data_IF_019264083818
#
_entry.id   IF_019264083818
#
_cell.length_a   1.000
_cell.length_b   1.000
_cell.length_c   1.000
_cell.angle_alpha   90.00
_cell.angle_beta   90.00
_cell.angle_gamma   90.00
#
_symmetry.space_group_name_H-M   'P 1'
#
loop_
_entity.id
_entity.type
_entity.pdbx_description
1 polymer ?
#
# COMPACT_ATOMS: atom_id res chain seq x y z
N UNK A 1 23.47 -8.15 -12.29
CA UNK A 1 22.42 -9.33 -11.68
C UNK A 1 20.80 -8.58 -11.39
N UNK A 2 19.88 -9.91 -11.73
CA UNK A 2 18.71 -9.12 -11.96
C UNK A 2 18.58 -9.89 -10.45
N UNK A 3 17.81 -8.81 -9.58
CA UNK A 3 16.77 -9.52 -8.51
C UNK A 3 16.13 -10.43 -8.42
N UNK A 4 16.32 -11.95 -7.85
CA UNK A 4 15.97 -13.25 -7.60
C UNK A 4 15.51 -13.28 -7.06
N UNK A 5 13.63 -13.20 -7.06
CA UNK A 5 12.51 -12.64 -6.12
C UNK A 5 12.01 -13.92 -5.69
N UNK A 6 12.51 -15.56 -6.67
CA UNK A 6 12.13 -16.64 -5.96
C UNK A 6 12.85 -17.04 -4.82
N UNK A 7 14.06 -16.25 -4.78
CA UNK A 7 15.25 -16.96 -3.83
C UNK A 7 14.64 -15.98 -2.76
N UNK A 8 14.36 -14.66 -2.39
CA UNK A 8 13.45 -13.85 -1.53
C UNK A 8 12.38 -14.41 -0.98
N UNK A 9 11.36 -14.77 -1.95
CA UNK A 9 10.16 -15.74 -1.39
C UNK A 9 10.45 -16.57 -0.49
N UNK A 10 11.59 -17.71 -1.00
CA UNK A 10 11.88 -19.12 -0.04
C UNK A 10 12.18 -18.83 0.90
N UNK A 11 12.96 -17.67 0.68
CA UNK A 11 13.78 -17.00 2.26
C UNK A 11 12.54 -16.81 3.43
N UNK A 12 11.65 -15.47 2.56
CA UNK A 12 10.69 -15.20 3.16
C UNK A 12 9.76 -16.27 4.49
N UNK A 13 9.31 -17.00 3.22
CA UNK A 13 8.71 -18.61 3.94
C UNK A 13 9.29 -19.18 4.93
N UNK A 14 10.67 -19.29 4.78
CA UNK A 14 11.43 -19.77 5.76
C UNK A 14 11.07 -18.81 7.43
N UNK A 15 11.71 -17.92 7.05
CA UNK A 15 11.90 -16.92 7.82
C UNK A 15 10.39 -17.19 8.98
N UNK A 16 9.14 -16.79 8.19
CA UNK A 16 7.98 -16.57 8.75
C UNK A 16 7.33 -18.22 9.64
N UNK A 17 7.49 -18.96 8.83
CA UNK A 17 7.15 -20.17 8.83
C UNK A 17 8.02 -20.62 10.59
N UNK A 18 9.28 -20.43 10.73
CA UNK A 18 10.11 -20.57 12.01
C UNK A 18 8.99 -19.80 13.35
N UNK A 19 8.43 -18.37 12.67
CA UNK A 19 8.12 -18.37 14.07
C UNK A 19 6.33 -18.41 14.30
N UNK A 20 5.85 -18.34 13.23
CA UNK A 20 4.60 -18.94 12.76
C UNK A 20 4.23 -19.95 11.82
N UNK A 21 4.67 -21.45 11.85
CA UNK A 21 4.35 -22.33 11.26
C UNK A 21 3.30 -22.61 10.47
N UNK A 22 2.07 -22.66 11.01
CA UNK A 22 1.03 -22.22 10.16
C UNK A 22 0.36 -20.66 9.20
N UNK A 23 1.33 -20.11 9.21
CA UNK A 23 1.15 -18.64 8.77
C UNK A 23 1.22 -19.18 7.20
N UNK A 24 0.86 -18.54 6.28
CA UNK A 24 0.67 -18.80 4.99
C UNK A 24 0.79 -17.21 4.60
N UNK A 25 1.63 -17.10 3.96
CA UNK A 25 2.42 -15.31 3.58
C UNK A 25 2.63 -15.47 2.04
N UNK A 26 2.40 -14.43 1.34
CA UNK A 26 3.50 -14.55 0.19
C UNK A 26 4.07 -13.22 -0.48
N UNK A 27 5.00 -12.83 -0.70
CA UNK A 27 5.65 -12.18 -0.93
C UNK A 27 5.94 -11.81 -2.38
N UNK A 28 5.34 -10.94 -3.58
CA UNK A 28 5.74 -10.20 -4.31
C UNK A 28 6.29 -8.79 -4.45
N UNK A 29 7.16 -8.89 -5.64
CA UNK A 29 7.45 -7.70 -6.09
C UNK A 29 6.21 -6.17 -6.80
N UNK A 30 6.38 -5.32 -6.70
CA UNK A 30 5.59 -4.26 -7.20
C UNK A 30 6.47 -3.10 -7.63
N UNK A 31 6.75 -2.80 -8.74
CA UNK A 31 7.00 -1.78 -8.93
C UNK A 31 6.73 -0.32 -8.95
N UNK A 32 5.70 -0.11 -9.26
CA UNK A 32 4.55 0.77 -8.58
C UNK A 32 3.71 0.99 -7.26
N UNK A 33 3.86 0.13 -6.41
CA UNK A 33 3.98 0.26 -5.26
C UNK A 33 3.89 1.95 -4.75
N UNK A 34 2.69 2.91 -4.77
CA UNK A 34 3.31 4.22 -4.02
C UNK A 34 2.94 4.77 -2.72
N UNK A 35 4.34 5.28 -2.04
CA UNK A 35 4.29 5.68 -0.36
C UNK A 35 2.88 6.15 -0.34
N UNK A 36 1.91 5.99 0.88
CA UNK A 36 0.85 6.32 1.49
C UNK A 36 -0.40 6.16 0.69
N UNK A 37 -0.14 5.63 -0.45
CA UNK A 37 -1.41 5.60 -1.23
C UNK A 37 -1.90 4.02 -0.69
N UNK A 38 -2.13 3.90 0.25
CA UNK A 38 -2.42 2.53 0.83
C UNK A 38 -3.77 2.03 0.82
N UNK A 39 -4.33 0.80 -0.34
CA UNK A 39 -5.51 0.43 -0.24
C UNK A 39 -6.27 -0.13 1.13
N UNK A 40 -7.68 0.39 1.40
CA UNK A 40 -8.42 -0.37 2.51
C UNK A 40 -8.09 -1.91 2.75
N UNK A 41 -7.49 -2.18 4.09
CA UNK A 41 -6.95 -3.19 4.19
C UNK A 41 -5.66 -3.39 4.36
N UNK A 42 -5.16 -2.84 3.65
CA UNK A 42 -3.70 -2.57 3.93
C UNK A 42 -3.04 -2.04 4.98
N UNK A 43 -2.01 -2.88 5.01
CA UNK A 43 -0.93 -2.04 5.79
C UNK A 43 0.71 -1.77 5.43
N UNK A 44 1.41 -0.56 5.55
CA UNK A 44 2.30 0.11 5.33
C UNK A 44 3.42 -0.21 5.98
N UNK A 45 4.38 -1.17 5.45
CA UNK A 45 5.80 -1.08 6.27
C UNK A 45 6.97 -0.59 5.64
N UNK A 46 7.24 0.89 5.84
CA UNK A 46 8.94 1.11 4.99
C UNK A 46 10.35 0.52 5.89
N UNK A 47 11.54 0.14 5.23
CA UNK A 47 12.64 0.31 5.97
C UNK A 47 13.55 0.71 4.90
N UNK A 48 14.81 1.04 5.64
CA UNK A 48 16.32 1.27 5.08
C UNK A 48 16.75 -0.07 4.74
N UNK A 49 17.69 0.08 3.76
CA UNK A 49 18.90 -1.18 3.52
C UNK A 49 20.13 -0.91 2.87
N UNK A 50 20.56 -1.56 3.10
CA UNK A 50 22.48 -1.53 2.16
C UNK A 50 22.09 -2.15 0.92
N UNK A 51 22.35 -1.67 0.18
CA UNK A 51 22.71 -1.85 -1.47
C UNK A 51 23.18 -1.66 -2.01
N UNK A 52 23.75 -2.02 -3.22
CA UNK A 52 24.76 -1.73 -4.44
C UNK A 52 23.80 -1.74 -5.53
N UNK A 53 24.37 -1.06 -6.68
CA UNK A 53 23.99 -0.27 -7.89
C UNK A 53 25.26 -0.77 -8.98
N UNK A 54 24.74 -0.46 -10.10
CA UNK A 54 25.82 -0.84 -11.40
C UNK A 54 25.07 0.05 -12.59
N UNK A 55 25.75 1.22 -12.95
CA UNK A 55 25.01 1.75 -14.16
C UNK A 55 25.13 0.52 -15.15
N UNK A 56 24.30 0.69 -16.05
CA UNK A 56 24.35 -0.16 -17.36
C UNK A 56 24.95 0.35 -18.05
N UNK A 57 25.29 2.19 -18.33
CA UNK A 57 25.68 2.50 -19.32
C UNK A 57 27.52 2.53 -18.95
N UNK A 58 27.77 3.34 -18.10
CA UNK A 58 29.36 3.79 -17.33
C UNK A 58 29.90 2.18 -16.72
N UNK A 59 29.19 1.44 -16.52
CA UNK A 59 29.91 0.55 -15.34
C UNK A 59 30.29 0.71 -14.06
N UNK A 60 30.44 2.19 -13.83
CA UNK A 60 30.23 2.23 -12.33
C UNK A 60 29.37 1.53 -11.67
N UNK A 61 30.18 1.21 -10.28
CA UNK A 61 29.35 0.62 -9.43
C UNK A 61 29.25 1.56 -8.00
N UNK A 62 28.21 1.94 -7.34
CA UNK A 62 27.99 2.29 -6.07
C UNK A 62 27.37 1.79 -5.13
N UNK A 63 27.39 2.08 -3.65
CA UNK A 63 26.85 1.54 -2.66
C UNK A 63 26.09 2.43 -1.52
N UNK A 64 25.00 2.38 -1.09
CA UNK A 64 23.85 3.26 -0.34
C UNK A 64 23.57 2.36 1.14
N UNK A 65 23.58 3.11 1.88
CA UNK A 65 22.67 2.30 3.58
C UNK A 65 21.56 3.14 3.30
N UNK A 66 20.81 3.74 2.46
CA UNK A 66 19.54 4.82 2.63
C UNK A 66 18.81 3.84 1.05
N UNK A 67 18.76 2.87 1.08
CA UNK A 67 17.60 2.19 -0.14
C UNK A 67 16.36 1.93 0.70
N UNK A 68 15.48 2.88 -0.24
CA UNK A 68 14.34 2.30 0.38
C UNK A 68 13.74 1.20 0.08
N UNK A 69 12.67 0.62 1.15
CA UNK A 69 11.99 -0.70 0.80
C UNK A 69 10.81 -0.41 1.47
N UNK A 70 9.62 -0.54 0.25
CA UNK A 70 8.23 -0.62 0.99
C UNK A 70 7.50 -1.63 0.84
N UNK A 71 6.67 -1.77 1.89
CA UNK A 71 5.81 -3.17 1.89
C UNK A 71 4.76 -2.52 2.74
N UNK A 72 3.82 -3.14 1.29
CA UNK A 72 1.82 -3.28 1.65
C UNK A 72 1.99 -4.46 1.75
N UNK A 73 1.10 -4.62 2.91
CA UNK A 73 0.75 -6.10 3.53
C UNK A 73 -0.61 -6.07 3.68
N UNK A 74 -1.79 -7.28 3.11
CA UNK A 74 -2.79 -7.35 3.59
C UNK A 74 -2.97 -8.99 4.34
N UNK A 75 -4.20 -9.16 5.20
CA UNK A 75 -4.10 -10.51 5.32
C UNK A 75 -5.44 -10.64 4.86
N UNK A 76 -6.14 -11.92 4.53
CA UNK A 76 -7.53 -12.76 3.64
C UNK A 76 -7.71 -13.24 4.41
N UNK A 77 -8.96 -13.03 5.27
CA UNK A 77 -9.62 -13.69 6.16
C UNK A 77 -10.41 -14.88 5.54
N UNK A 78 -10.52 -14.74 3.96
CA UNK A 78 -11.82 -15.68 3.48
C UNK A 78 -10.69 -16.95 2.91
N UNK A 79 -9.04 -16.80 2.94
CA UNK A 79 -8.40 -17.77 2.22
C UNK A 79 -7.51 -18.03 3.37
N UNK A 80 -7.16 -17.28 4.54
CA UNK A 80 -6.34 -17.76 5.32
C UNK A 80 -4.63 -17.22 5.30
N UNK A 81 -5.30 -16.17 3.88
CA UNK A 81 -3.58 -15.75 3.56
C UNK A 81 -3.40 -14.85 3.51
N UNK A 82 -1.77 -14.58 3.80
CA UNK A 82 -1.02 -12.84 4.04
C UNK A 82 -0.77 -12.78 2.69
N UNK A 83 -0.89 -11.75 2.14
CA UNK A 83 -0.08 -11.16 0.79
C UNK A 83 1.41 -9.99 1.16
N UNK A 84 2.22 -9.73 0.77
CA UNK A 84 2.79 -9.10 0.86
C UNK A 84 3.49 -8.34 -0.98
N UNK A 85 2.94 -6.97 -1.02
CA UNK A 85 3.67 -6.57 -2.08
C UNK A 85 5.10 -5.30 -1.64
N UNK A 86 6.07 -5.65 -2.20
CA UNK A 86 7.40 -5.45 -2.32
C UNK A 86 7.76 -4.22 -3.00
N UNK A 87 8.08 -2.71 -3.65
CA UNK A 87 9.23 -1.98 -3.87
C UNK A 87 10.03 -1.88 -3.12
N UNK A 88 11.40 -1.87 -3.72
CA UNK A 88 12.85 -1.76 -3.64
C UNK A 88 13.09 -0.26 -4.73
N UNK A 89 13.35 0.77 -4.08
CA UNK A 89 13.74 2.15 -4.73
C UNK A 89 14.97 1.86 -5.18
N UNK A 90 15.09 2.58 -6.65
CA UNK A 90 16.47 2.69 -6.96
C UNK A 90 16.84 3.91 -7.53
N UNK A 91 18.62 3.74 -7.68
CA UNK A 91 19.72 5.42 -8.05
C UNK A 91 19.90 5.23 -9.26
N UNK A 92 19.76 6.47 -9.62
CA UNK A 92 20.61 7.18 -11.13
C UNK A 92 21.97 6.96 -10.89
N UNK A 93 22.75 7.08 -11.72
CA UNK A 93 24.31 7.12 -11.55
C UNK A 93 24.55 8.62 -11.94
N UNK A 94 25.15 8.68 -10.80
CA UNK A 94 26.04 10.11 -10.85
C UNK A 94 26.77 11.34 -11.87
N UNK A 95 27.04 10.12 -12.48
CA UNK A 95 27.90 10.47 -13.74
C UNK A 95 27.05 10.66 -15.15
N UNK A 96 26.56 10.23 -15.39
CA UNK A 96 25.49 10.09 -16.05
C UNK A 96 23.95 10.67 -16.73
N UNK A 97 24.14 11.70 -17.57
CA UNK A 97 23.18 13.37 -17.57
C UNK A 97 21.98 12.28 -17.59
N UNK A 98 21.69 10.98 -17.94
CA UNK A 98 20.25 10.65 -18.41
C UNK A 98 20.00 8.93 -18.35
N UNK A 99 20.99 8.61 -17.10
CA UNK A 99 21.05 7.08 -16.51
C UNK A 99 19.71 6.78 -16.24
N UNK A 100 19.27 5.59 -16.57
CA UNK A 100 17.93 5.28 -15.83
C UNK A 100 17.98 5.00 -14.74
N UNK A 101 16.76 5.04 -13.59
CA UNK A 101 17.18 4.53 -12.49
C UNK A 101 17.65 2.72 -12.59
N UNK A 102 18.85 2.37 -11.40
CA UNK A 102 19.23 1.24 -11.59
C UNK A 102 18.74 0.34 -10.28
N UNK A 103 17.89 -0.57 -10.40
CA UNK A 103 17.76 -1.20 -9.01
C UNK A 103 18.89 -1.80 -8.04
N UNK A 104 18.61 -1.82 -7.02
CA UNK A 104 19.22 -2.42 -5.65
C UNK A 104 19.85 -3.79 -6.06
N UNK A 105 21.07 -4.13 -5.84
CA UNK A 105 21.48 -5.03 -5.91
C UNK A 105 22.23 -5.51 -4.11
N UNK A 106 21.56 -6.45 -3.45
CA UNK A 106 21.79 -7.24 -2.19
C UNK A 106 22.34 -8.19 -2.07
N UNK A 107 23.09 -8.29 -0.99
CA UNK A 107 24.52 -9.40 -0.54
C UNK A 107 22.86 -10.20 0.49
N UNK A 108 23.38 -11.68 0.80
CA UNK A 108 22.18 -12.47 0.98
C UNK A 108 22.34 -12.04 2.59
N UNK A 109 22.82 -11.53 3.23
CA UNK A 109 23.07 -10.79 4.76
C UNK A 109 21.87 -9.50 4.67
N UNK A 110 22.16 -8.39 3.66
CA UNK A 110 21.68 -7.50 3.74
C UNK A 110 19.81 -7.86 3.13
N UNK A 111 19.63 -8.69 2.20
CA UNK A 111 18.24 -9.28 2.03
C UNK A 111 17.78 -10.32 3.05
N UNK A 112 18.63 -10.92 3.38
CA UNK A 112 18.01 -11.59 4.88
C UNK A 112 17.59 -10.59 5.87
N UNK A 113 18.25 -9.64 6.28
CA UNK A 113 17.90 -8.32 7.75
C UNK A 113 16.47 -7.83 6.88
N UNK A 114 16.51 -7.52 6.08
CA UNK A 114 15.17 -6.79 5.15
C UNK A 114 13.64 -8.25 5.62
N UNK A 115 13.97 -9.01 5.24
CA UNK A 115 13.16 -10.04 5.02
C UNK A 115 13.05 -10.56 6.62
N UNK A 116 13.81 -10.02 7.49
CA UNK A 116 13.26 -10.37 9.03
C UNK A 116 12.86 -9.59 9.35
N UNK A 117 13.22 -8.28 9.09
CA UNK A 117 12.50 -7.04 9.52
C UNK A 117 10.88 -7.33 9.46
N UNK A 118 10.68 -7.22 8.02
CA UNK A 118 9.37 -7.65 7.18
C UNK A 118 8.29 -8.53 8.11
N UNK A 119 8.82 -9.78 8.40
CA UNK A 119 8.43 -10.87 9.28
C UNK A 119 8.07 -10.71 10.46
N UNK A 120 8.87 -10.08 11.30
CA UNK A 120 8.82 -8.98 12.61
C UNK A 120 7.56 -8.24 12.43
N UNK A 121 7.39 -7.26 11.24
CA UNK A 121 6.04 -6.35 11.53
C UNK A 121 4.71 -6.86 11.02
N UNK A 122 4.99 -8.05 10.74
CA UNK A 122 3.43 -9.41 10.48
C UNK A 122 3.78 -9.67 11.60
N UNK A 123 4.46 -10.00 11.97
CA UNK A 123 3.96 -10.65 13.40
C UNK A 123 3.72 -9.68 14.32
N UNK A 124 4.20 -8.43 14.48
CA UNK A 124 3.03 -7.50 15.06
C UNK A 124 2.09 -7.09 14.75
N UNK A 125 1.61 -7.03 13.48
CA UNK A 125 0.64 -6.42 13.12
C UNK A 125 -0.45 -7.35 12.81
N UNK A 126 -0.09 -8.60 13.04
CA UNK A 126 -1.28 -9.28 12.48
C UNK A 126 -0.79 -10.44 13.34
N UNK A 127 -0.45 -10.90 14.25
CA UNK A 127 -0.32 -12.06 15.20
C UNK A 127 0.26 -11.56 17.10
N UNK A 128 0.55 -9.96 16.98
CA UNK A 128 1.35 -9.71 18.34
C UNK A 128 0.00 -9.16 19.09
N UNK A 129 -0.71 -9.30 19.14
CA UNK A 129 -2.08 -8.76 19.85
C UNK A 129 -1.90 -7.37 20.74
N UNK A 130 -1.12 -6.05 20.12
CA UNK A 130 -0.82 -5.18 20.35
C UNK A 130 0.61 -5.12 21.79
N UNK A 131 0.78 -6.91 22.32
CA UNK A 131 1.95 -6.79 23.41
C UNK A 131 3.35 -7.59 22.92
N UNK A 132 4.26 -7.79 21.64
CA UNK A 132 5.15 -8.45 21.20
C UNK A 132 5.67 -7.36 20.45
N UNK A 133 6.51 -6.19 20.65
CA UNK A 133 7.07 -5.24 19.95
C UNK A 133 8.53 -6.42 19.56
N UNK A 134 8.89 -5.90 18.26
CA UNK A 134 10.35 -6.53 17.68
C UNK A 134 11.17 -5.28 17.62
N UNK A 135 12.39 -5.33 18.23
CA UNK A 135 13.46 -4.52 17.67
C UNK A 135 13.20 -4.35 15.79
N UNK A 136 13.54 -3.15 15.16
CA UNK A 136 13.75 -3.47 13.68
C UNK A 136 15.39 -3.64 13.80
N UNK A 137 15.92 -4.45 13.08
CA UNK A 137 17.22 -5.15 12.58
C UNK A 137 17.98 -3.52 11.96
N UNK A 138 19.02 -2.80 13.02
CA UNK A 138 19.68 -1.93 12.28
C UNK A 138 20.53 -2.60 10.50
N UNK A 139 20.28 -1.21 9.51
CA UNK A 139 20.98 -1.71 8.52
C UNK A 139 22.71 -1.78 9.17
N UNK A 140 23.32 -2.85 8.34
CA UNK A 140 24.80 -3.05 8.49
C UNK A 140 25.19 -2.66 7.13
N UNK A 141 26.00 -1.39 7.24
CA UNK A 141 27.01 -1.44 6.25
C UNK A 141 27.92 -2.14 5.84
N UNK A 142 28.15 -2.64 4.58
CA UNK A 142 29.04 -3.78 4.38
C UNK A 142 30.14 -3.22 3.36
N UNK A 143 30.59 -1.73 2.88
CA UNK A 143 31.42 -1.19 2.75
C UNK A 143 31.25 0.05 3.63
N UNK A 144 32.84 0.90 3.76
CA UNK A 144 33.14 2.27 3.60
C UNK A 144 32.22 2.70 2.96
N UNK A 145 31.04 3.80 3.06
CA UNK A 145 30.82 4.86 2.48
C UNK A 145 30.99 6.51 2.45
N UNK A 146 31.20 6.56 1.48
CA UNK A 146 32.04 8.54 2.05
C UNK A 146 30.56 9.26 1.57
N UNK A 147 30.50 10.28 2.27
CA UNK A 147 29.41 11.43 2.07
C UNK A 147 28.30 11.06 2.72
N UNK A 148 27.05 12.41 2.39
CA UNK A 148 25.92 12.18 2.56
C UNK A 148 24.95 11.32 1.50
N UNK A 149 24.02 10.87 2.09
CA UNK A 149 22.78 10.41 1.40
C UNK A 149 22.36 11.09 -0.32
N UNK A 150 22.73 10.39 -1.86
CA UNK A 150 22.57 11.06 -2.23
C UNK A 150 21.15 11.76 -2.78
N UNK A 151 20.83 12.81 -2.57
CA UNK A 151 19.06 12.88 -2.56
C UNK A 151 18.86 12.86 -3.98
N UNK A 152 19.64 13.41 -4.62
CA UNK A 152 19.33 14.28 -6.31
C UNK A 152 19.10 12.64 -7.28
N UNK A 153 20.13 11.53 -6.77
CA UNK A 153 19.76 10.31 -7.69
C UNK A 153 19.06 9.39 -6.96
N UNK A 154 18.19 9.43 -5.72
CA UNK A 154 17.62 8.67 -5.01
C UNK A 154 16.06 8.56 -5.84
N UNK A 155 15.37 7.78 -6.09
CA UNK A 155 14.36 7.57 -6.50
C UNK A 155 13.11 7.27 -5.45
N UNK A 156 13.48 7.03 -4.24
CA UNK A 156 12.49 7.62 -2.76
C UNK A 156 12.53 8.95 -2.72
N UNK A 157 13.58 9.82 -3.12
CA UNK A 157 13.76 11.55 -2.41
C UNK A 157 13.50 12.17 -3.56
N UNK A 158 13.51 11.84 -4.78
CA UNK A 158 12.52 12.22 -5.55
C UNK A 158 10.49 12.37 -5.63
N UNK A 159 11.01 11.17 -5.04
CA UNK A 159 9.22 11.26 -5.18
C UNK A 159 9.01 11.67 -3.04
N UNK A 160 9.37 12.04 -2.55
CA UNK A 160 9.34 12.82 -1.43
C UNK A 160 9.33 11.76 -0.17
N UNK A 161 9.95 10.47 -0.66
CA UNK A 161 9.74 9.49 0.46
C UNK A 161 10.90 8.71 0.93
N UNK A 162 12.28 9.19 0.77
CA UNK A 162 13.50 9.11 1.72
C UNK A 162 13.46 9.74 3.37
N UNK A 163 12.88 11.06 3.13
CA UNK A 163 12.41 12.23 4.70
C UNK A 163 11.05 11.37 5.16
N UNK A 164 11.40 10.84 6.11
CA UNK A 164 10.40 10.48 7.34
C UNK A 164 10.67 8.87 7.88
N UNK A 165 11.18 9.09 9.52
CA UNK A 165 11.22 8.10 10.75
C UNK A 165 10.14 7.08 10.10
N UNK A 166 10.26 6.35 10.30
CA UNK A 166 9.20 4.84 10.44
C UNK A 166 7.83 5.55 11.36
N UNK A 167 6.82 5.80 11.09
CA UNK A 167 5.97 5.67 11.49
C UNK A 167 4.61 5.04 10.58
N UNK A 168 3.81 4.07 11.27
CA UNK A 168 3.32 3.58 10.85
C UNK A 168 1.91 4.17 10.64
N UNK A 169 1.71 4.35 9.51
CA UNK A 169 0.45 4.89 8.96
C UNK A 169 -1.00 3.37 9.12
N UNK A 170 -1.66 3.45 10.19
CA UNK A 170 -2.68 2.58 10.09
C UNK A 170 -3.99 3.04 10.02
N UNK A 171 -4.14 2.40 8.39
CA UNK A 171 -5.42 3.25 7.61
C UNK A 171 -6.95 1.98 8.83
N UNK A 172 -7.71 2.64 9.07
CA UNK A 172 -8.78 1.67 10.17
C UNK A 172 -8.81 0.42 9.66
N UNK A 173 -9.62 -0.47 10.42
CA UNK A 173 -9.38 -1.69 10.40
C UNK A 173 -10.73 -1.38 9.62
N UNK A 174 -11.14 -2.64 8.21
CA UNK A 174 -12.18 -3.07 7.20
C UNK A 174 -12.94 -3.30 8.30
N UNK A 175 -14.16 -1.98 8.59
CA UNK A 175 -15.36 -2.81 9.31
C UNK A 175 -16.02 -3.48 8.17
N UNK A 176 -16.68 -4.64 8.34
CA UNK A 176 -17.31 -5.60 7.60
C UNK A 176 -18.67 -4.49 7.63
N UNK A 177 -19.30 -4.36 6.39
CA UNK A 177 -20.49 -3.94 5.87
C UNK A 177 -21.37 -5.12 6.01
N UNK A 178 -22.04 -5.58 7.15
CA UNK A 178 -23.10 -6.60 7.41
C UNK A 178 -23.64 -6.09 8.66
N UNK A 179 -24.46 -4.93 9.04
CA UNK A 179 -25.35 -4.65 10.11
C UNK A 179 -26.54 -4.39 9.06
N UNK A 180 -27.48 -5.59 9.41
CA UNK A 180 -28.63 -5.87 8.82
C UNK A 180 -29.60 -4.59 9.97
N UNK A 181 -30.61 -4.29 8.80
CA UNK A 181 -31.58 -3.07 10.02
C UNK A 181 -32.51 -3.56 10.89
N UNK A 182 -32.36 -3.14 12.20
CA UNK A 182 -33.45 -3.44 13.43
C UNK A 182 -34.28 -1.88 13.66
N UNK A 183 -35.50 -2.03 12.34
CA UNK A 183 -36.74 -0.94 12.77
C UNK A 183 -36.98 -1.58 14.14
N UNK A 184 -37.30 -0.52 15.52
CA UNK A 184 -38.82 -0.02 15.81
C UNK A 184 -38.17 1.04 16.69
N UNK A 185 -39.30 2.13 16.29
CA UNK A 185 -39.36 3.05 17.00
C UNK A 185 -40.59 2.81 17.95
N UNK A 186 -41.39 3.59 18.72
CA UNK A 186 -40.87 5.10 19.09
C UNK A 186 -40.69 5.55 20.26
N UNK A 187 -40.52 6.67 21.08
CA UNK A 187 -42.12 7.79 21.43
C UNK A 187 -40.35 8.83 22.09
N UNK A 188 -40.94 9.80 21.32
CA UNK A 188 -41.24 11.44 22.39
C UNK A 188 -40.10 12.08 23.35
N UNK A 189 -39.61 13.52 23.34
CA UNK A 189 -39.61 14.75 24.33
C UNK A 189 -39.05 15.41 23.46
N UNK A 190 -39.46 16.56 23.29
CA UNK A 190 -39.88 17.43 23.20
C UNK A 190 -39.11 18.42 24.64
N UNK A 191 -38.50 19.57 23.76
CA UNK A 191 -37.47 20.65 24.44
C UNK A 191 -36.97 22.03 23.30
N UNK A 192 -38.05 22.37 22.57
CA UNK A 192 -37.44 23.69 22.37
C UNK A 192 -37.11 24.77 23.04
N UNK A 193 -36.17 25.39 22.99
CA UNK A 193 -35.93 26.72 23.43
C UNK A 193 -35.55 27.87 22.02
N UNK A 194 -36.39 28.79 21.98
CA UNK A 194 -36.05 29.37 20.79
C UNK A 194 -35.18 30.71 21.60
N UNK A 195 -35.12 31.78 20.27
CA UNK A 195 -34.86 33.03 20.39
C UNK A 195 -33.52 33.46 20.04
N UNK A 196 -32.95 33.70 18.68
CA UNK A 196 -33.47 35.04 17.74
C UNK A 196 -32.71 36.27 18.67
N UNK A 197 -31.55 36.85 17.82
CA UNK A 197 -31.88 37.90 17.10
C UNK A 197 -30.09 38.57 17.09
N UNK A 198 -29.30 39.73 16.51
CA UNK A 198 -29.79 39.72 15.35
C UNK A 198 -28.80 41.16 14.56
N UNK A 199 -28.31 40.50 13.98
CA UNK A 199 -28.27 41.95 12.13
C UNK A 199 -27.05 43.05 12.75
N UNK A 200 -25.95 43.30 11.99
CA UNK A 200 -25.84 44.12 10.72
C UNK A 200 -25.07 44.31 10.11
N UNK A 201 -25.15 44.17 8.61
CA UNK A 201 -24.08 45.37 8.03
C UNK A 201 -22.54 45.29 7.65
N UNK A 202 -21.94 45.25 6.72
CA UNK A 202 -22.42 45.76 5.06
C UNK A 202 -21.51 45.26 4.08
N UNK A 203 -22.48 45.05 2.21
CA UNK A 203 -21.77 45.67 1.61
C UNK A 203 -20.40 45.17 0.85
N UNK A 204 -20.16 44.27 -0.17
CA UNK A 204 -20.48 44.38 -1.77
C UNK A 204 -19.43 45.00 -3.01
N UNK A 205 -19.15 45.07 -3.65
CA UNK A 205 -18.96 44.84 -4.92
C UNK A 205 -18.31 43.82 -5.61
N UNK A 206 -18.19 42.91 -6.24
CA UNK A 206 -18.50 42.65 -7.58
C UNK A 206 -17.80 43.13 -8.87
N UNK A 207 -16.83 42.67 -9.55
CA UNK A 207 -16.68 42.76 -11.41
C UNK A 207 -16.35 41.22 -11.67
N UNK A 208 -17.07 41.20 -12.77
CA UNK A 208 -16.96 39.79 -14.02
C UNK A 208 -15.96 39.66 -14.90
N UNK A 209 -15.42 38.51 -15.46
CA UNK A 209 -14.96 37.89 -16.92
C UNK A 209 -14.95 38.78 -17.76
N UNK A 210 -14.03 37.92 -18.72
CA UNK A 210 -14.64 36.76 -19.26
C UNK A 210 -13.80 35.53 -19.76
N UNK A 211 -15.00 34.53 -20.08
CA UNK A 211 -14.49 32.71 -20.93
C UNK A 211 -14.02 33.38 -22.05
N UNK A 212 -13.16 32.30 -22.08
CA UNK A 212 -12.24 31.82 -24.02
C UNK A 212 -12.32 30.33 -23.87
N UNK A 213 -13.68 29.93 -24.59
CA UNK A 213 -13.81 29.18 -25.32
C UNK A 213 -12.76 28.61 -26.50
N UNK A 214 -11.92 27.44 -26.56
CA UNK A 214 -11.91 26.83 -27.95
C UNK A 214 -12.02 25.30 -27.22
N UNK A 215 -13.02 24.76 -28.69
CA UNK A 215 -13.38 23.63 -28.57
C UNK A 215 -12.43 22.71 -29.77
N UNK A 216 -11.87 21.32 -29.41
CA UNK A 216 -11.53 20.63 -30.32
C UNK A 216 -12.02 19.02 -29.71
N UNK A 217 -12.62 18.53 -31.06
CA UNK A 217 -13.27 17.34 -30.59
C UNK A 217 -12.43 15.75 -30.35
N UNK A 218 -12.88 15.38 -29.18
CA UNK A 218 -13.47 14.04 -29.24
C UNK A 218 -12.57 12.77 -29.93
N UNK A 219 -12.31 11.71 -29.24
CA UNK A 219 -12.18 10.44 -29.92
C UNK A 219 -11.93 9.48 -28.31
N UNK A 220 -12.88 9.57 -27.63
CA UNK A 220 -13.07 8.65 -26.34
C UNK A 220 -13.55 7.33 -26.74
N UNK A 221 -13.14 6.57 -26.60
CA UNK A 221 -13.81 4.69 -26.49
C UNK A 221 -14.07 4.78 -25.03
N UNK A 222 -15.04 4.64 -24.57
CA UNK A 222 -15.88 4.11 -23.46
C UNK A 222 -15.98 2.43 -23.40
N UNK A 223 -15.39 2.46 -22.02
CA UNK A 223 -15.32 1.04 -21.81
C UNK A 223 -16.90 0.41 -21.04
N UNK A 224 -17.43 -0.36 -21.86
CA UNK A 224 -19.18 -0.78 -21.52
C UNK A 224 -18.98 -1.43 -19.92
N UNK A 225 -19.81 -0.26 -19.32
CA UNK A 225 -20.50 -0.36 -18.08
C UNK A 225 -21.99 -1.55 -18.20
N UNK A 226 -21.75 -1.94 -19.37
CA UNK A 226 -23.27 -2.68 -19.46
C UNK A 226 -22.86 -3.81 -19.48
N UNK A 227 -21.89 -4.70 -18.90
CA UNK A 227 -21.04 -5.92 -18.84
C UNK A 227 -21.20 -6.29 -17.58
N UNK A 228 -20.70 -5.52 -16.84
CA UNK A 228 -21.39 -6.01 -15.43
C UNK A 228 -22.49 -5.86 -14.52
N UNK A 229 -23.38 -5.06 -15.24
CA UNK A 229 -24.88 -4.82 -15.07
C UNK A 229 -25.36 -6.48 -14.86
N UNK A 230 -25.18 -6.72 -16.21
CA UNK A 230 -25.72 -8.24 -17.27
C UNK A 230 -25.52 -8.98 -15.92
N UNK A 231 -24.19 -9.48 -16.18
CA UNK A 231 -23.48 -10.91 -15.09
C UNK A 231 -24.23 -10.55 -13.26
N UNK A 232 -24.46 -9.44 -12.70
CA UNK A 232 -25.12 -9.06 -11.51
C UNK A 232 -26.05 -9.74 -11.83
N UNK A 233 -27.36 -8.97 -12.80
CA UNK A 233 -28.45 -9.02 -13.39
C UNK A 233 -28.62 -10.94 -13.23
N UNK A 234 -27.99 -11.74 -13.69
CA UNK A 234 -27.92 -12.99 -13.97
C UNK A 234 -28.06 -13.60 -12.25
N UNK A 235 -27.11 -13.29 -11.71
CA UNK A 235 -26.51 -14.00 -10.29
C UNK A 235 -27.59 -13.89 -9.62
N UNK A 236 -28.30 -12.77 -9.63
CA UNK A 236 -29.37 -12.15 -8.64
C UNK A 236 -30.31 -13.62 -9.35
N UNK A 237 -30.94 -13.24 -10.46
CA UNK A 237 -31.85 -14.11 -10.98
C UNK A 237 -32.18 -15.77 -10.26
N UNK A 238 -30.29 -16.54 -10.47
CA UNK A 238 -30.17 -17.71 -10.17
C UNK A 238 -30.20 -18.30 -8.77
N UNK A 239 -29.82 -16.90 -8.04
CA UNK A 239 -30.17 -16.42 -6.13
C UNK A 239 -31.46 -16.87 -6.05
N UNK A 240 -32.33 -16.31 -6.48
CA UNK A 240 -33.70 -16.11 -6.54
C UNK A 240 -34.13 -17.43 -6.86
N UNK A 241 -34.06 -18.08 -7.86
CA UNK A 241 -34.57 -19.38 -8.28
C UNK A 241 -34.26 -20.37 -7.10
N UNK A 242 -32.99 -20.65 -7.25
CA UNK A 242 -32.80 -21.26 -5.68
C UNK A 242 -33.06 -21.42 -4.71
N UNK A 243 -33.28 -20.36 -4.25
CA UNK A 243 -34.03 -19.94 -3.23
C UNK A 243 -35.88 -20.01 -3.29
N UNK A 244 -36.17 -19.62 -4.10
CA UNK A 244 -37.49 -20.15 -4.33
C UNK A 244 -37.84 -21.75 -4.70
N UNK A 245 -37.10 -22.20 -4.81
CA UNK A 245 -37.34 -23.63 -5.62
C UNK A 245 -36.85 -24.73 -4.42
N UNK A 246 -36.57 -24.37 -3.11
CA UNK A 246 -36.39 -25.02 -1.66
C UNK A 246 -35.65 -26.67 -2.04
N UNK A 247 -34.74 -26.59 -2.30
CA UNK A 247 -33.52 -27.75 -1.82
C UNK A 247 -34.75 -28.77 -0.62
N UNK A 248 -35.48 -29.62 -0.88
CA UNK A 248 -35.29 -30.98 0.24
C UNK A 248 -33.90 -31.41 -0.24
N UNK A 249 -32.95 -31.58 0.90
CA UNK A 249 -32.17 -33.04 0.68
C UNK A 249 -32.10 -33.63 1.65
N UNK A 250 -33.05 -34.79 1.38
CA UNK A 250 -33.03 -36.02 2.65
C UNK A 250 -31.61 -36.75 2.78
N UNK A 251 -31.69 -36.76 3.91
CA UNK A 251 -30.50 -37.53 4.53
C UNK A 251 -30.30 -38.98 3.92
#
# INVERSE_FOLDING_TARGET
MTLDIRTWEKTFQKLIQQEKPSAKWTLRLDGNLKPDYVSPGWRQYQQRAFGRFRCSSCQRSWASAQVQVLCHMCWDHWTSQGLVLMRLFAQRCQKCSWSPYQMPEFSTDSSTRILKNLVHRILEKYYGYGVKKYAEIPVVQELPLEGSHDIVNCEACALGFCAKGLQDYIPEPCQSLLSFPNTDSPSSLIGNVYVQNQENNQSAETERAPENQQNYEHNGSVPSHNREKLVICVCVFLFAYFVTKGFKLKW
#
